data_IF_657991892098
#
_entry.id   IF_657991892098
#
_cell.length_a   1.000
_cell.length_b   1.000
_cell.length_c   1.000
_cell.angle_alpha   90.00
_cell.angle_beta   90.00
_cell.angle_gamma   90.00
#
_symmetry.space_group_name_H-M   'P 1'
#
loop_
_entity.id
_entity.type
_entity.pdbx_description
1 polymer ?
#
# COMPACT_ATOMS: atom_id res chain seq x y z
N UNK A 1 17.81 35.54 33.93
CA UNK A 1 16.55 35.47 32.92
C UNK A 1 16.35 33.74 33.46
N UNK A 2 15.13 33.60 33.27
CA UNK A 2 14.22 32.39 33.81
C UNK A 2 14.30 31.67 32.41
N UNK A 3 15.05 30.63 32.49
CA UNK A 3 14.98 29.60 30.96
C UNK A 3 13.75 28.60 31.98
N UNK A 4 12.44 28.97 31.44
CA UNK A 4 11.46 28.29 31.05
C UNK A 4 11.50 26.64 29.84
N UNK A 5 11.07 25.69 30.32
CA UNK A 5 11.73 24.90 29.03
C UNK A 5 11.03 24.56 28.19
N UNK A 6 11.92 24.61 27.00
CA UNK A 6 11.17 24.17 25.80
C UNK A 6 11.52 22.52 25.58
N UNK A 7 12.56 21.82 26.18
CA UNK A 7 13.05 21.04 26.01
C UNK A 7 11.82 19.34 26.15
N UNK A 8 11.03 19.89 26.84
CA UNK A 8 9.78 18.24 27.54
C UNK A 8 8.74 18.31 26.47
N UNK A 9 8.04 19.27 25.81
CA UNK A 9 7.60 18.86 24.37
C UNK A 9 8.07 18.07 23.32
N UNK A 10 9.97 18.26 22.99
CA UNK A 10 10.58 17.67 21.82
C UNK A 10 10.20 16.11 22.38
N UNK A 11 10.74 16.34 23.72
CA UNK A 11 10.95 14.23 24.25
C UNK A 11 9.64 13.26 24.20
N UNK A 12 8.53 14.25 24.48
CA UNK A 12 7.23 13.24 24.53
C UNK A 12 6.46 12.97 23.15
N UNK A 13 6.89 14.23 22.35
CA UNK A 13 6.61 14.40 20.68
C UNK A 13 7.96 12.73 20.14
N UNK A 14 8.50 12.95 20.38
CA UNK A 14 9.76 12.20 19.82
C UNK A 14 9.55 10.51 20.67
N UNK A 15 8.67 10.21 21.49
CA UNK A 15 8.62 8.84 22.09
C UNK A 15 6.98 8.69 21.43
N UNK A 16 6.08 9.25 20.95
CA UNK A 16 4.93 9.40 20.33
C UNK A 16 5.33 8.53 19.15
N UNK A 17 6.47 9.61 18.23
CA UNK A 17 6.59 8.95 17.04
C UNK A 17 7.21 7.86 16.30
N UNK A 18 8.10 7.55 18.01
CA UNK A 18 8.69 6.49 17.80
C UNK A 18 8.14 5.13 18.20
N UNK A 19 6.97 5.10 19.25
CA UNK A 19 5.64 4.15 19.23
C UNK A 19 5.18 3.27 17.98
N UNK A 20 5.24 3.73 16.80
CA UNK A 20 4.29 3.29 15.65
C UNK A 20 5.50 2.31 14.76
N UNK A 21 7.17 2.45 15.00
CA UNK A 21 7.83 2.49 14.34
C UNK A 21 7.95 0.87 14.46
N UNK A 22 8.07 -0.04 13.44
CA UNK A 22 8.23 -1.36 13.41
C UNK A 22 6.83 -2.42 13.13
N UNK A 23 5.40 -1.45 13.49
CA UNK A 23 4.81 -2.17 14.12
C UNK A 23 4.21 -2.49 12.25
N UNK A 24 3.06 -4.35 12.42
CA UNK A 24 2.87 -4.59 11.29
C UNK A 24 1.78 -3.61 10.65
N UNK A 25 1.44 -3.33 9.31
CA UNK A 25 -0.17 -3.20 8.90
C UNK A 25 -0.87 -4.07 7.60
N UNK A 26 -1.68 -4.01 8.12
CA UNK A 26 -3.04 -4.91 7.47
C UNK A 26 -3.86 -4.44 7.05
N UNK A 27 -4.32 -4.69 5.82
CA UNK A 27 -5.52 -4.40 5.30
C UNK A 27 -6.58 -5.25 5.40
N UNK A 28 -7.73 -4.49 5.34
CA UNK A 28 -9.14 -4.89 6.01
C UNK A 28 -9.51 -6.32 5.94
N UNK A 29 -8.78 -6.92 4.57
CA UNK A 29 -8.99 -7.96 4.33
C UNK A 29 -8.47 -9.12 5.09
N UNK A 30 -7.05 -8.19 5.75
CA UNK A 30 -6.07 -8.99 6.92
C UNK A 30 -4.80 -9.12 5.96
N UNK A 31 -4.78 -8.76 5.18
CA UNK A 31 -3.20 -9.04 3.82
C UNK A 31 -2.24 -8.23 4.53
N UNK A 32 -1.10 -8.91 4.87
CA UNK A 32 0.16 -8.03 4.94
C UNK A 32 0.64 -7.17 4.38
N UNK A 33 0.54 -5.85 4.49
CA UNK A 33 1.12 -4.52 3.51
C UNK A 33 2.55 -4.16 4.14
N UNK A 34 2.94 -4.44 5.14
CA UNK A 34 4.24 -3.99 5.51
C UNK A 34 4.70 -4.07 6.62
N UNK A 35 6.04 -3.29 7.24
CA UNK A 35 6.24 -2.54 8.81
C UNK A 35 5.89 -1.07 8.78
N UNK A 36 6.05 -0.11 9.55
CA UNK A 36 6.02 1.20 9.77
C UNK A 36 7.35 1.43 9.45
N UNK A 37 7.86 2.00 8.59
CA UNK A 37 9.11 2.82 8.71
C UNK A 37 9.37 4.05 10.07
N UNK A 38 8.63 4.67 9.03
CA UNK A 38 8.38 6.27 9.87
C UNK A 38 6.97 6.69 10.00
N UNK A 39 6.90 8.05 10.60
CA UNK A 39 5.66 8.56 10.75
C UNK A 39 5.79 10.03 10.14
N UNK A 40 4.37 10.45 9.84
CA UNK A 40 4.46 11.75 8.77
C UNK A 40 3.48 12.42 9.61
N UNK A 41 4.67 13.92 10.43
CA UNK A 41 3.53 14.76 10.94
C UNK A 41 3.09 16.50 9.99
N UNK A 42 1.73 16.57 10.70
CA UNK A 42 1.56 17.59 9.87
C UNK A 42 1.33 19.10 11.13
N UNK A 43 1.13 19.94 10.92
CA UNK A 43 1.19 20.75 12.02
C UNK A 43 1.14 20.18 13.56
N UNK A 44 2.31 19.68 13.53
CA UNK A 44 2.96 18.64 15.01
C UNK A 44 1.91 17.67 15.12
N UNK A 45 0.99 17.12 14.48
CA UNK A 45 0.20 15.92 14.64
C UNK A 45 0.57 14.63 14.03
N UNK A 46 0.76 13.61 14.44
CA UNK A 46 1.39 12.36 13.52
C UNK A 46 -0.14 12.28 12.31
N UNK A 47 -0.17 12.66 11.05
CA UNK A 47 -1.00 12.85 10.03
C UNK A 47 -1.21 11.21 9.59
N UNK A 48 0.00 10.82 9.55
CA UNK A 48 0.24 9.91 8.95
C UNK A 48 1.64 8.10 9.30
N UNK A 49 1.34 7.49 8.61
CA UNK A 49 2.78 6.50 8.46
C UNK A 49 3.01 6.34 7.31
N UNK A 50 4.95 6.38 7.24
CA UNK A 50 5.19 5.36 5.75
C UNK A 50 5.75 3.69 6.14
N UNK A 51 5.09 3.39 5.21
CA UNK A 51 5.06 1.72 5.69
C UNK A 51 5.30 1.05 4.63
N UNK A 52 6.64 0.27 4.72
CA UNK A 52 7.82 -0.34 4.13
C UNK A 52 7.46 -1.72 4.15
N UNK A 53 7.59 -2.12 2.65
CA UNK A 53 7.54 -3.91 2.73
C UNK A 53 8.96 -4.75 1.07
N UNK A 54 10.12 -4.50 1.66
CA UNK A 54 11.48 -4.73 0.75
C UNK A 54 11.82 -3.68 0.58
N UNK A 55 11.84 -3.24 -1.20
CA UNK A 55 12.29 -2.07 -1.40
C UNK A 55 11.25 -0.72 -2.01
N UNK A 56 9.76 -1.29 -1.71
CA UNK A 56 8.58 -0.35 -1.52
C UNK A 56 8.33 0.22 -0.57
N UNK A 57 8.13 1.93 -0.30
CA UNK A 57 7.39 2.50 0.02
C UNK A 57 6.24 3.27 -0.10
N UNK A 58 5.09 3.07 0.77
CA UNK A 58 3.86 4.40 0.29
C UNK A 58 3.28 4.58 1.90
N UNK A 59 2.57 5.71 1.54
CA UNK A 59 1.91 6.94 2.50
C UNK A 59 1.00 6.40 2.70
N UNK A 60 0.56 6.07 4.34
CA UNK A 60 -0.90 5.82 4.66
C UNK A 60 -1.09 6.73 5.88
N UNK A 61 -2.44 7.65 5.30
CA UNK A 61 -3.11 8.52 6.44
C UNK A 61 -3.55 7.78 7.64
N UNK A 62 -3.94 8.39 8.43
CA UNK A 62 -3.90 7.60 9.74
C UNK A 62 -6.03 7.51 9.86
N UNK A 63 -6.30 8.54 9.28
CA UNK A 63 -7.80 8.55 9.00
C UNK A 63 -8.21 6.73 7.94
N UNK A 64 -7.53 6.48 7.46
CA UNK A 64 -7.82 5.13 6.90
C UNK A 64 -7.40 3.71 8.05
N UNK A 65 -6.75 4.21 9.55
CA UNK A 65 -6.45 3.15 10.69
C UNK A 65 -8.03 3.27 10.73
N UNK A 66 -8.59 1.59 11.26
CA UNK A 66 -9.48 1.06 11.75
C UNK A 66 -9.47 0.41 13.06
N UNK A 67 -7.84 -0.12 13.79
CA UNK A 67 -7.39 -0.41 14.88
C UNK A 67 -6.30 0.00 14.83
N UNK A 68 -5.83 0.15 15.92
CA UNK A 68 -4.20 0.84 16.33
C UNK A 68 -3.81 -0.08 17.72
N UNK A 69 -2.97 -1.07 17.80
CA UNK A 69 -2.41 -2.14 18.53
C UNK A 69 -1.09 -2.14 18.64
N UNK A 70 -0.66 -2.24 19.88
CA UNK A 70 0.93 -2.47 20.20
C UNK A 70 2.02 -2.72 19.08
N UNK A 71 1.71 -3.87 18.60
CA UNK A 71 1.95 -4.60 17.49
C UNK A 71 1.64 -4.43 16.20
N UNK A 72 0.19 -3.79 15.45
CA UNK A 72 0.02 -3.39 14.18
C UNK A 72 -1.10 -2.91 13.98
N UNK A 73 -1.35 -1.82 12.73
CA UNK A 73 -2.37 -1.13 12.71
C UNK A 73 -3.04 -1.77 11.72
N UNK A 74 -4.54 -2.04 11.59
CA UNK A 74 -5.08 -2.48 10.69
C UNK A 74 -6.10 -1.48 9.71
N UNK A 75 -6.19 -1.34 8.72
CA UNK A 75 -6.36 -0.68 7.67
C UNK A 75 -8.47 -1.04 7.73
N UNK A 76 -9.05 0.34 7.63
CA UNK A 76 -10.32 0.02 7.40
C UNK A 76 -11.11 0.09 5.91
N UNK A 77 -9.34 -0.06 4.79
CA UNK A 77 -9.98 -0.24 3.31
C UNK A 77 -8.79 -1.37 2.97
N UNK A 78 -8.83 -1.63 1.61
CA UNK A 78 -8.27 -2.75 1.14
C UNK A 78 -7.54 -1.70 0.02
N UNK A 79 -6.13 -1.27 0.29
CA UNK A 79 -5.78 -0.25 -0.55
C UNK A 79 -5.20 -0.58 -2.04
N UNK A 80 -4.94 0.12 -3.33
CA UNK A 80 -5.00 -0.42 -4.41
C UNK A 80 -3.25 -0.54 -4.56
N UNK A 81 -2.71 -0.29 -3.94
CA UNK A 81 -1.22 -0.07 -4.07
C UNK A 81 -1.20 -1.99 -3.73
N UNK A 82 -1.58 -2.59 -2.60
CA UNK A 82 -1.53 -4.28 -2.54
C UNK A 82 -1.21 -5.19 -3.80
N UNK A 83 -2.56 -4.57 -4.51
CA UNK A 83 -2.48 -4.76 -5.74
C UNK A 83 -1.05 -5.00 -6.93
N UNK A 84 0.20 -4.55 -6.01
CA UNK A 84 1.61 -4.15 -6.75
C UNK A 84 2.44 -6.02 -6.23
N UNK A 85 2.42 -6.37 -7.30
CA UNK A 85 3.54 -7.75 -7.36
C UNK A 85 2.30 -8.97 -7.21
N UNK A 86 1.18 -8.79 -7.42
CA UNK A 86 0.47 -10.13 -7.06
C UNK A 86 0.63 -10.23 -8.72
N UNK A 87 0.07 -11.82 -8.82
CA UNK A 87 0.24 -12.40 -10.35
C UNK A 87 -1.28 -12.49 -11.02
N UNK A 88 -0.76 -11.99 -12.18
CA UNK A 88 -2.16 -11.95 -13.40
C UNK A 88 -2.11 -12.73 -14.39
N UNK A 89 -3.09 -13.40 -14.30
CA UNK A 89 -3.99 -14.73 -15.12
C UNK A 89 -5.41 -14.26 -15.84
N UNK A 90 -4.91 -14.70 -17.43
CA UNK A 90 -6.18 -14.88 -18.04
C UNK A 90 -7.08 -15.16 -17.52
N UNK A 91 -8.45 -15.66 -18.82
CA UNK A 91 -9.26 -16.35 -18.28
C UNK A 91 -9.47 -17.67 -18.70
N UNK A 92 -8.24 -17.81 -19.38
CA UNK A 92 -7.60 -19.70 -19.18
C UNK A 92 -6.77 -20.25 -17.82
N UNK A 93 -6.97 -19.66 -17.62
CA UNK A 93 -5.58 -19.77 -16.44
C UNK A 93 -4.25 -19.57 -16.88
N UNK A 94 -3.56 -18.96 -17.87
CA UNK A 94 -2.47 -18.53 -18.08
C UNK A 94 -1.88 -17.32 -17.37
N UNK A 95 -0.71 -17.49 -16.79
CA UNK A 95 0.06 -16.60 -16.29
C UNK A 95 0.48 -15.15 -17.23
N UNK A 96 -0.15 -14.09 -17.05
CA UNK A 96 0.07 -13.16 -18.41
C UNK A 96 1.75 -12.46 -17.21
N UNK A 97 1.70 -12.75 -16.00
CA UNK A 97 2.94 -11.54 -15.29
C UNK A 97 2.64 -11.31 -14.06
N UNK A 98 3.26 -10.27 -13.01
CA UNK A 98 2.84 -9.39 -12.19
C UNK A 98 2.35 -8.14 -12.41
N UNK A 99 1.47 -7.40 -11.56
CA UNK A 99 1.57 -6.08 -11.18
C UNK A 99 2.66 -5.62 -10.92
N UNK A 100 3.48 -4.79 -11.92
CA UNK A 100 4.40 -4.00 -11.47
C UNK A 100 3.95 -2.16 -11.44
N UNK A 101 2.51 -1.90 -11.85
CA UNK A 101 2.42 -0.14 -11.56
C UNK A 101 0.40 -0.37 -11.32
N UNK A 102 0.57 0.30 -10.61
CA UNK A 102 -1.56 1.01 -10.95
C UNK A 102 -1.38 2.06 -11.19
N UNK A 103 -1.64 1.95 -12.46
CA UNK A 103 -2.46 3.61 -12.67
C UNK A 103 -3.69 3.64 -11.89
N UNK A 104 -3.60 5.04 -10.88
CA UNK A 104 -4.66 5.30 -10.29
C UNK A 104 -5.67 6.51 -11.03
N UNK A 105 -6.86 6.07 -10.50
CA UNK A 105 -7.97 7.38 -11.02
C UNK A 105 -7.68 8.57 -10.02
N UNK A 106 -8.03 9.61 -10.62
CA UNK A 106 -7.81 10.98 -9.70
C UNK A 106 -8.45 10.68 -8.47
N UNK A 107 -9.54 9.74 -7.84
CA UNK A 107 -9.90 9.37 -6.34
C UNK A 107 -8.79 8.41 -5.72
N UNK A 108 -8.16 8.85 -4.33
CA UNK A 108 -7.44 8.13 -3.57
C UNK A 108 -7.43 6.44 -3.54
N UNK A 109 -8.26 5.59 -3.64
CA UNK A 109 -8.78 4.40 -3.62
C UNK A 109 -8.81 3.42 -4.59
N UNK A 110 -9.04 4.45 -6.47
CA UNK A 110 -9.18 3.71 -6.85
C UNK A 110 -8.17 3.85 -8.46
N UNK A 111 -8.27 2.85 -8.98
CA UNK A 111 -7.31 2.23 -10.45
C UNK A 111 -8.16 2.66 -11.69
N UNK A 112 -7.74 3.08 -12.61
CA UNK A 112 -8.11 2.76 -14.00
C UNK A 112 -7.20 1.38 -14.74
N UNK A 113 -6.23 1.04 -14.49
CA UNK A 113 -5.50 0.24 -15.24
C UNK A 113 -4.23 -0.37 -14.72
N UNK A 114 -4.23 -2.08 -14.37
CA UNK A 114 -2.85 -2.61 -13.83
C UNK A 114 -1.71 -2.72 -15.24
N UNK A 115 -0.40 -2.13 -14.99
CA UNK A 115 0.67 -2.55 -15.99
C UNK A 115 1.35 -3.58 -15.17
N UNK A 116 1.06 -4.60 -16.16
CA UNK A 116 1.61 -6.24 -16.12
C UNK A 116 2.40 -6.21 -16.58
N UNK A 117 3.78 -6.99 -15.81
CA UNK A 117 5.08 -7.34 -16.83
C UNK A 117 5.77 -8.77 -16.40
N UNK A 118 5.59 -10.04 -17.56
CA UNK A 118 6.11 -11.14 -17.26
C UNK A 118 7.52 -11.24 -17.12
N UNK A 119 8.50 -10.24 -17.71
CA UNK A 119 9.90 -10.45 -18.33
C UNK A 119 10.10 -9.37 -18.15
N UNK A 120 11.46 -9.00 -17.48
CA UNK A 120 11.93 -7.36 -17.81
C UNK A 120 11.95 -6.70 -18.87
N UNK A 121 12.55 -7.45 -19.97
CA UNK A 121 12.90 -6.97 -21.26
C UNK A 121 12.05 -6.71 -22.16
N UNK A 122 10.53 -7.31 -21.88
CA UNK A 122 9.48 -7.09 -22.87
C UNK A 122 8.75 -6.05 -22.27
N UNK A 123 7.83 -5.44 -23.63
CA UNK A 123 7.04 -4.14 -23.22
C UNK A 123 5.84 -4.73 -22.05
N UNK A 124 5.28 -3.99 -21.59
CA UNK A 124 4.38 -4.27 -20.14
C UNK A 124 3.24 -4.51 -20.69
N UNK A 125 2.01 -5.02 -20.52
CA UNK A 125 0.57 -5.44 -20.94
C UNK A 125 0.32 -4.42 -20.01
N UNK A 126 -0.90 -3.52 -20.56
CA UNK A 126 -1.43 -2.47 -19.69
C UNK A 126 -3.12 -3.36 -19.84
N UNK A 127 -3.61 -4.02 -18.33
CA UNK A 127 -5.20 -3.93 -18.75
C UNK A 127 -5.64 -3.23 -17.42
N UNK A 128 -6.85 -2.96 -18.23
CA UNK A 128 -8.03 -1.74 -17.86
C UNK A 128 -9.09 -2.80 -16.86
N UNK A 129 -9.27 -1.96 -15.96
CA UNK A 129 -10.18 -1.91 -14.66
C UNK A 129 -11.48 -2.94 -15.06
N UNK A 130 -11.98 -2.93 -16.69
CA UNK A 130 -12.87 -3.38 -17.03
C UNK A 130 -12.68 -4.90 -17.32
N UNK A 131 -12.12 -5.10 -17.90
CA UNK A 131 -11.26 -6.36 -17.74
C UNK A 131 -10.40 -7.24 -16.18
N UNK A 132 -10.89 -6.89 -15.49
CA UNK A 132 -10.33 -6.80 -14.42
C UNK A 132 -12.11 -7.92 -13.89
N UNK A 133 -11.75 -9.28 -13.41
CA UNK A 133 -13.03 -9.90 -12.72
C UNK A 133 -12.24 -10.22 -11.08
N UNK A 134 -11.45 -10.75 -10.63
CA UNK A 134 -11.32 -11.47 -9.22
C UNK A 134 -9.59 -10.19 -9.28
N UNK A 135 -9.76 -9.46 -7.59
CA UNK A 135 -8.75 -8.49 -7.66
C UNK A 135 -8.15 -8.86 -5.97
N UNK A 136 -7.83 -10.59 -5.48
CA UNK A 136 -7.51 -10.54 -3.96
C UNK A 136 -6.14 -11.12 -4.02
N UNK A 137 -5.70 -12.38 -3.84
CA UNK A 137 -4.18 -13.29 -3.37
C UNK A 137 -4.11 -12.91 -5.05
N UNK A 138 -4.87 -13.08 -6.08
CA UNK A 138 -4.50 -13.24 -7.64
C UNK A 138 -5.15 -12.34 -7.98
N UNK A 139 -5.07 -11.99 -9.65
CA UNK A 139 -5.71 -11.08 -10.21
C UNK A 139 -5.94 -11.84 -11.27
N UNK A 140 -7.67 -11.97 -11.89
CA UNK A 140 -8.17 -12.41 -12.94
C UNK A 140 -8.56 -11.61 -13.87
N UNK A 141 -8.08 -12.41 -15.39
CA UNK A 141 -9.30 -11.11 -16.09
C UNK A 141 -10.43 -12.01 -16.68
N UNK A 142 -11.04 -11.26 -17.00
CA UNK A 142 -12.31 -11.90 -17.85
C UNK A 142 -12.20 -12.39 -19.33
N UNK A 143 -11.26 -12.04 -19.66
CA UNK A 143 -10.47 -12.52 -21.20
C UNK A 143 -9.49 -12.98 -21.71
N UNK A 144 -9.42 -14.00 -22.46
CA UNK A 144 -8.21 -14.38 -23.02
C UNK A 144 -7.72 -13.82 -23.76
N UNK A 145 -6.32 -13.94 -22.92
CA UNK A 145 -5.18 -12.45 -23.97
C UNK A 145 -3.99 -14.25 -24.99
N UNK A 146 -4.35 -14.35 -26.23
CA UNK A 146 -3.77 -14.84 -27.47
C UNK A 146 -2.56 -14.22 -27.81
N UNK A 147 -1.16 -15.17 -27.68
CA UNK A 147 -0.18 -14.48 -27.80
C UNK A 147 -0.43 -14.75 -29.57
N UNK A 148 0.19 -13.27 -29.77
CA UNK A 148 0.69 -13.82 -31.60
C UNK A 148 1.92 -14.31 -31.18
#
# INVERSE_FOLDING_TARGET
MKILGTALTSLENTKLLSKYKGRNVFSKSGEYLGKVNDVIAKKYVVAGVLVGRGKRQFALDFKYVESDTDKALMLSVDPIFSLVGKQVFDAAGKLLGRVIEVKRSTAANNYESLVVRKVPWRKPLIVEKKDVDIAKKNILLKITIGGK
#
